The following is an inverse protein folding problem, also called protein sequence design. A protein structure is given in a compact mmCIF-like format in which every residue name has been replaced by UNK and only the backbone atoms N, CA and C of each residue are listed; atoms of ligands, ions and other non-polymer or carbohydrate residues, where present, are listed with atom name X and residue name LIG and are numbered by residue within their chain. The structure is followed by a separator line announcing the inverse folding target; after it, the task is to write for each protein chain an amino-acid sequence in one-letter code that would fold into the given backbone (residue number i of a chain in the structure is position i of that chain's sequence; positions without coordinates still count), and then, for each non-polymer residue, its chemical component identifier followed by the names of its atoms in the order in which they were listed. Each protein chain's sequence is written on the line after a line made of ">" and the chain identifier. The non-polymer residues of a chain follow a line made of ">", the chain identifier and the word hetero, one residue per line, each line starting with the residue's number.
data_IF_093797170466
#
_entry.id   IF_093797170466
#
_cell.length_a   1.000
_cell.length_b   1.000
_cell.length_c   1.000
_cell.angle_alpha   90.00
_cell.angle_beta   90.00
_cell.angle_gamma   90.00
#
_symmetry.space_group_name_H-M   'P 1'
#
loop_
_entity.id
_entity.type
_entity.pdbx_description
1 polymer ?
#
# COMPACT_ATOMS: atom_id res chain seq x y z
N UNK A 1 -6.11 -14.16 11.13
CA UNK A 1 -5.98 -14.77 12.17
C UNK A 1 -5.19 -14.46 13.49
N UNK A 2 -5.86 -14.21 14.29
CA UNK A 2 -5.08 -13.86 15.73
C UNK A 2 -4.11 -14.79 15.83
N UNK A 3 -2.53 -14.35 16.42
CA UNK A 3 -1.57 -15.24 17.10
C UNK A 3 -1.73 -15.06 18.86
N UNK A 4 -0.91 -15.94 19.36
CA UNK A 4 -0.63 -15.48 21.15
C UNK A 4 -0.69 -13.76 20.84
N UNK A 5 -0.82 -13.36 21.79
CA UNK A 5 -0.89 -12.17 22.47
C UNK A 5 -1.30 -11.07 21.26
N UNK A 6 -2.39 -11.10 20.65
CA UNK A 6 -2.47 -10.41 19.35
C UNK A 6 -1.70 -10.17 18.19
N UNK A 7 -1.03 -10.37 18.28
CA UNK A 7 0.34 -10.91 17.12
C UNK A 7 -0.22 -11.73 15.91
N UNK A 8 0.00 -11.13 14.50
CA UNK A 8 -0.24 -12.05 13.39
C UNK A 8 0.10 -13.23 13.58
N UNK A 9 -0.64 -14.62 13.00
CA UNK A 9 0.11 -15.66 13.23
C UNK A 9 0.65 -16.53 11.75
N UNK A 10 0.95 -15.79 10.55
CA UNK A 10 1.49 -15.64 9.82
C UNK A 10 3.04 -15.11 9.71
N UNK A 11 4.06 -15.17 9.31
CA UNK A 11 4.71 -14.27 9.04
C UNK A 11 4.56 -13.15 7.94
N UNK A 12 4.86 -12.31 8.11
CA UNK A 12 4.26 -11.31 6.86
C UNK A 12 5.74 -11.67 5.55
N UNK A 13 5.32 -10.81 4.57
CA UNK A 13 4.23 -9.26 4.45
C UNK A 13 2.84 -9.58 4.49
N UNK A 14 2.16 -9.26 5.31
CA UNK A 14 0.67 -9.20 5.53
C UNK A 14 0.11 -8.16 4.40
N UNK A 15 0.27 -7.22 3.71
CA UNK A 15 0.06 -6.66 2.60
C UNK A 15 1.00 -6.81 2.05
N UNK A 16 0.91 -7.21 0.28
CA UNK A 16 1.77 -7.44 -0.31
C UNK A 16 1.74 -6.80 -1.95
N UNK A 17 2.61 -6.01 -3.10
CA UNK A 17 2.53 -6.59 -4.15
C UNK A 17 3.53 -7.37 -4.76
N UNK A 18 2.78 -8.29 -5.55
CA UNK A 18 3.70 -9.30 -6.67
C UNK A 18 3.39 -9.14 -8.19
N UNK A 19 4.34 -8.98 -8.69
CA UNK A 19 4.65 -9.25 -10.22
C UNK A 19 4.75 -10.92 -10.68
N UNK A 20 3.84 -10.97 -11.36
CA UNK A 20 3.81 -12.60 -12.44
C UNK A 20 4.02 -11.93 -13.46
N UNK A 21 4.62 -13.11 -13.87
CA UNK A 21 4.80 -13.20 -15.36
C UNK A 21 3.92 -14.35 -16.09
N UNK A 22 2.58 -13.71 -16.99
CA UNK A 22 2.00 -14.49 -17.51
C UNK A 22 1.82 -15.97 -17.80
N UNK A 23 3.31 -15.36 -18.36
CA UNK A 23 3.81 -16.78 -19.55
C UNK A 23 4.44 -18.27 -18.95
N UNK A 24 4.74 -17.88 -17.83
CA UNK A 24 5.36 -18.90 -17.01
C UNK A 24 4.57 -19.23 -15.56
N UNK A 25 3.89 -18.23 -15.29
CA UNK A 25 3.78 -18.04 -14.07
C UNK A 25 4.00 -17.70 -12.83
N UNK A 26 5.98 -17.74 -12.87
CA UNK A 26 6.93 -16.91 -11.69
C UNK A 26 6.57 -15.66 -11.21
N UNK A 27 6.59 -15.73 -9.91
CA UNK A 27 7.03 -14.35 -9.64
C UNK A 27 8.45 -13.62 -9.71
N UNK A 28 8.46 -12.66 -10.50
CA UNK A 28 9.53 -11.90 -10.71
C UNK A 28 10.02 -11.31 -9.75
N UNK A 29 8.98 -10.36 -8.90
CA UNK A 29 9.03 -9.56 -7.34
C UNK A 29 8.09 -9.82 -6.32
N UNK A 30 8.26 -9.36 -5.19
CA UNK A 30 7.37 -9.33 -4.17
C UNK A 30 7.98 -8.78 -3.00
N UNK A 31 6.89 -7.64 -3.10
CA UNK A 31 7.64 -6.52 -1.84
C UNK A 31 6.47 -6.53 -0.59
N UNK A 32 6.32 -5.99 0.39
CA UNK A 32 5.73 -4.98 1.47
C UNK A 32 5.00 -4.15 0.85
N UNK A 33 3.55 -3.93 0.73
CA UNK A 33 2.73 -2.52 0.43
C UNK A 33 2.20 -2.44 1.92
N UNK A 34 3.25 -1.33 2.35
CA UNK A 34 3.10 -0.54 3.53
C UNK A 34 4.36 -0.65 4.59
N UNK A 35 4.39 -0.04 5.36
CA UNK A 35 5.05 0.20 6.56
C UNK A 35 4.85 -0.75 7.68
N UNK A 36 5.15 -1.45 8.65
CA UNK A 36 5.13 -2.09 9.94
C UNK A 36 3.74 -1.47 10.49
N UNK A 37 2.86 -1.97 10.71
CA UNK A 37 1.74 -1.24 11.63
C UNK A 37 2.09 -1.07 13.17
N UNK A 38 1.67 0.02 13.80
CA UNK A 38 2.13 0.44 15.10
C UNK A 38 2.10 -0.42 16.54
N UNK A 39 0.82 -1.46 16.32
CA UNK A 39 0.63 -2.32 16.98
C UNK A 39 1.24 -3.38 16.80
N UNK A 40 1.91 -3.84 15.99
CA UNK A 40 3.25 -4.73 15.50
C UNK A 40 4.87 -4.07 15.92
N UNK A 41 4.86 -3.22 15.49
CA UNK A 41 6.49 -2.55 15.54
C UNK A 41 6.73 -1.91 17.08
N UNK A 42 5.83 -1.83 17.81
CA UNK A 42 5.51 -1.33 19.23
C UNK A 42 5.43 -2.45 19.97
N UNK A 43 4.74 -4.17 19.69
CA UNK A 43 4.20 -4.66 20.54
C UNK A 43 5.19 -5.57 21.82
N UNK A 44 5.76 -5.06 22.96
CA UNK A 44 6.04 -5.66 24.27
C UNK A 44 6.68 -6.48 24.12
N UNK A 45 6.34 -7.98 23.06
CA UNK A 45 6.51 -9.22 22.97
C UNK A 45 7.67 -8.88 21.67
N UNK A 46 7.98 -7.84 20.94
CA UNK A 46 9.32 -7.60 19.78
C UNK A 46 10.21 -6.60 20.43
N UNK A 47 10.17 -6.80 21.39
CA UNK A 47 11.43 -5.71 22.03
C UNK A 47 12.67 -6.24 21.53
N UNK A 48 13.75 -5.60 21.16
CA UNK A 48 15.14 -5.41 20.72
C UNK A 48 14.79 -6.38 19.64
N UNK A 49 13.85 -7.32 18.71
CA UNK A 49 13.68 -7.27 17.26
C UNK A 49 14.41 -6.61 16.48
N UNK A 50 14.40 -6.35 15.50
CA UNK A 50 14.12 -5.56 14.07
C UNK A 50 13.50 -6.19 13.54
N UNK A 51 12.18 -5.32 12.80
CA UNK A 51 10.58 -5.91 12.37
C UNK A 51 11.05 -5.15 11.23
N UNK A 52 11.24 -5.85 9.71
CA UNK A 52 11.20 -4.87 8.61
C UNK A 52 10.05 -4.57 8.48
N UNK A 53 9.71 -3.82 6.73
CA UNK A 53 8.41 -3.58 6.52
C UNK A 53 7.45 -4.98 6.38
N UNK A 54 6.94 -5.16 6.58
CA UNK A 54 5.77 -5.96 7.28
C UNK A 54 4.61 -5.54 6.16
N UNK A 55 4.26 -4.47 5.64
CA UNK A 55 3.00 -4.01 4.73
C UNK A 55 1.62 -4.64 5.72
N UNK A 56 0.50 -3.61 5.25
CA UNK A 56 -0.43 -3.02 5.95
C UNK A 56 -1.42 -4.75 5.07
N UNK A 57 -2.38 -5.37 6.22
CA UNK A 57 -3.13 -6.00 5.81
C UNK A 57 -4.39 -5.95 5.24
N UNK A 58 -4.63 -5.07 3.85
CA UNK A 58 -5.48 -4.00 3.38
C UNK A 58 -5.54 -4.05 1.83
N UNK A 59 -6.65 -4.06 1.64
CA UNK A 59 -6.62 -3.76 0.04
C UNK A 59 -6.60 -2.44 -0.22
N UNK A 60 -5.16 -2.51 -1.62
CA UNK A 60 -5.06 -1.40 -1.67
C UNK A 60 -5.12 -1.37 -3.37
N UNK A 61 -5.79 0.22 -3.68
CA UNK A 61 -5.96 -0.16 -5.23
C UNK A 61 -4.56 0.32 -5.71
N UNK A 62 -4.42 -0.85 -7.24
CA UNK A 62 -3.47 0.09 -7.95
C UNK A 62 -3.63 0.29 -9.11
N UNK A 63 -2.12 0.83 -9.99
CA UNK A 63 -2.54 1.01 -11.21
C UNK A 63 -1.25 0.85 -11.71
N UNK A 64 -0.78 0.22 -13.26
CA UNK A 64 0.15 0.19 -13.79
C UNK A 64 0.27 1.09 -14.63
N UNK A 65 1.73 1.75 -14.95
CA UNK A 65 2.17 2.61 -16.28
C UNK A 65 2.96 1.69 -16.94
N UNK A 66 3.62 2.56 -17.93
CA UNK A 66 4.70 1.70 -18.93
C UNK A 66 5.91 1.09 -18.26
N UNK A 67 6.36 2.17 -16.84
CA UNK A 67 7.88 1.99 -15.84
C UNK A 67 6.98 1.89 -14.77
N UNK A 68 6.30 2.32 -14.37
CA UNK A 68 5.57 2.55 -13.01
C UNK A 68 4.69 1.80 -12.63
N UNK A 69 4.47 1.49 -11.20
CA UNK A 69 3.50 1.08 -10.23
C UNK A 69 2.74 1.80 -9.43
N UNK A 70 1.96 2.23 -9.31
CA UNK A 70 1.14 3.19 -8.04
C UNK A 70 0.46 2.12 -7.28
N UNK A 71 0.25 2.33 -6.05
CA UNK A 71 -0.15 1.75 -5.09
C UNK A 71 -0.68 2.68 -3.78
N UNK A 72 -1.75 2.47 -3.21
CA UNK A 72 -2.41 2.72 -1.94
C UNK A 72 -2.24 2.60 -1.14
N UNK A 73 -2.30 2.42 0.46
CA UNK A 73 -2.11 1.37 1.53
C UNK A 73 -3.78 0.97 1.76
N UNK A 74 -4.48 1.48 0.91
CA UNK A 74 -5.83 1.32 1.43
C UNK A 74 -6.47 1.87 2.29
N UNK A 75 -8.25 1.78 2.51
CA UNK A 75 -8.72 2.79 3.21
C UNK A 75 -8.99 2.18 4.41
N UNK A 76 -8.40 1.16 5.27
CA UNK A 76 -8.71 0.52 6.33
C UNK A 76 -10.00 -0.27 6.90
N UNK A 77 -10.80 -0.08 5.68
CA UNK A 77 -12.15 -0.77 5.85
C UNK A 77 -12.23 -2.22 5.67
N UNK A 78 -11.16 -3.05 4.92
CA UNK A 78 -11.13 -4.45 5.06
C UNK A 78 -10.60 -5.24 6.71
N UNK A 79 -10.07 -4.14 7.25
CA UNK A 79 -9.36 -4.70 8.68
C UNK A 79 -10.13 -5.22 9.54
N UNK A 80 -9.77 -6.49 9.97
CA UNK A 80 -10.12 -6.66 11.30
C UNK A 80 -10.63 -5.70 12.37
N UNK A 81 -11.13 -5.03 13.05
CA UNK A 81 -11.52 -4.28 14.06
C UNK A 81 -10.24 -4.55 15.05
N UNK A 82 -9.80 -3.14 15.54
CA UNK A 82 -8.64 -2.96 16.17
C UNK A 82 -7.64 -3.35 15.62
N UNK A 83 -6.96 -3.23 14.28
CA UNK A 83 -5.81 -3.17 13.69
C UNK A 83 -5.52 -2.25 12.94
N UNK A 84 -4.29 -1.85 13.21
CA UNK A 84 -3.89 -0.57 12.10
C UNK A 84 -3.83 -1.33 10.94
N UNK A 85 -4.69 -0.49 9.98
CA UNK A 85 -4.74 -1.01 8.51
C UNK A 85 -5.10 0.22 8.00
N UNK A 86 -4.46 0.11 6.19
CA UNK A 86 -4.89 1.23 5.92
C UNK A 86 -3.77 2.20 5.95
N UNK A 87 -3.84 3.47 5.07
CA UNK A 87 -2.71 4.33 6.19
C UNK A 87 -2.94 5.62 4.53
N UNK A 88 -2.52 6.38 4.62
CA UNK A 88 -2.49 8.01 3.58
C UNK A 88 -1.50 7.79 2.81
N UNK A 89 -0.53 7.01 2.79
CA UNK A 89 0.71 6.47 2.30
C UNK A 89 0.18 5.90 0.55
N UNK A 90 1.09 7.14 -0.35
CA UNK A 90 0.64 6.11 -1.59
C UNK A 90 2.10 6.13 -2.17
N UNK A 91 2.49 5.20 -3.10
CA UNK A 91 3.80 4.91 -3.72
C UNK A 91 4.13 4.33 -5.00
N UNK A 92 5.00 5.00 -5.53
CA UNK A 92 5.37 4.96 -6.99
C UNK A 92 6.58 3.56 -6.72
N UNK A 93 5.95 2.61 -7.87
CA UNK A 93 7.22 1.39 -7.23
C UNK A 93 8.09 1.69 -8.93
N UNK A 94 8.97 0.98 -9.04
CA UNK A 94 9.99 0.91 -10.13
C UNK A 94 9.11 -0.59 -10.76
N UNK A 95 8.15 -0.71 -11.66
CA UNK A 95 7.33 -1.86 -12.28
C UNK A 95 8.46 -2.95 -12.65
N UNK A 96 9.45 -3.21 -12.98
CA UNK A 96 10.94 -3.93 -13.42
C UNK A 96 11.48 -4.91 -12.17
N UNK A 97 11.37 -3.88 -10.93
CA UNK A 97 12.26 -4.07 -9.46
C UNK A 97 11.45 -4.63 -8.23
N UNK A 98 10.29 -3.47 -8.53
CA UNK A 98 9.38 -3.08 -6.83
C UNK A 98 10.07 -2.41 -6.06
N UNK A 99 11.02 -1.71 -6.67
CA UNK A 99 11.64 -0.67 -5.81
C UNK A 99 10.59 0.95 -5.67
N UNK A 100 10.85 1.07 -4.21
CA UNK A 100 9.93 2.13 -4.02
C UNK A 100 10.87 3.24 -5.02
N UNK A 101 9.97 4.24 -5.89
CA UNK A 101 11.11 5.42 -6.37
C UNK A 101 9.99 6.41 -6.35
N UNK A 102 9.34 6.63 -5.05
CA UNK A 102 8.73 7.75 -5.03
C UNK A 102 7.29 7.41 -4.03
N UNK A 103 7.44 8.47 -2.83
CA UNK A 103 6.28 8.24 -2.06
C UNK A 103 5.52 9.66 -1.80
N UNK A 104 4.19 9.49 -1.14
CA UNK A 104 3.56 10.63 -1.16
C UNK A 104 2.41 10.73 -0.45
N UNK A 105 2.14 11.17 0.53
CA UNK A 105 1.35 11.82 2.07
C UNK A 105 -0.06 11.90 1.51
N UNK A 106 -1.01 10.97 0.92
CA UNK A 106 -2.47 11.81 0.24
C UNK A 106 -3.26 12.23 1.63
N UNK A 107 -3.75 12.93 1.85
CA UNK A 107 -4.72 14.09 2.55
C UNK A 107 -5.70 12.99 3.46
N UNK A 108 -5.73 11.84 3.07
CA UNK A 108 -6.72 10.72 3.69
C UNK A 108 -6.39 9.44 2.89
N UNK A 109 -6.95 8.10 3.25
CA UNK A 109 -6.67 6.84 2.90
C UNK A 109 -7.17 6.69 1.67
N UNK A 110 -6.67 6.05 1.12
CA UNK A 110 -7.16 5.54 -0.75
C UNK A 110 -8.49 4.59 -0.45
N UNK A 111 -9.28 5.26 -0.75
CA UNK A 111 -10.89 4.25 -1.02
C UNK A 111 -11.38 3.74 -2.45
N UNK A 112 -10.51 4.29 -3.32
CA UNK A 112 -10.82 3.38 -4.62
C UNK A 112 -9.82 3.15 -5.78
N UNK A 113 -9.99 2.49 -6.57
CA UNK A 113 -8.72 2.11 -7.48
C UNK A 113 -8.28 3.50 -8.51
N UNK A 114 -7.05 3.71 -8.09
CA UNK A 114 -6.37 4.60 -8.98
C UNK A 114 -6.81 4.52 -10.64
N UNK A 115 -6.87 5.99 -11.32
CA UNK A 115 -6.58 6.22 -12.61
C UNK A 115 -5.84 7.09 -12.99
N UNK A 116 -5.56 6.74 -14.37
CA UNK A 116 -4.18 7.99 -15.20
C UNK A 116 -5.19 8.26 -16.34
N UNK A 117 -4.86 9.61 -16.79
CA UNK A 117 -5.16 9.93 -17.68
C UNK A 117 -4.17 11.36 -18.24
N UNK A 118 -4.10 11.87 -19.73
CA UNK A 118 -3.27 12.77 -20.04
C UNK A 118 -4.06 14.19 -20.43
N UNK A 119 -4.13 15.12 -20.01
CA UNK A 119 -4.29 16.68 -20.12
C UNK A 119 -3.01 17.39 -21.11
N UNK A 120 -2.60 18.29 -21.52
CA UNK A 120 -1.98 19.15 -22.23
C UNK A 120 -0.49 18.56 -22.37
N UNK A 121 -0.40 17.12 -22.45
CA UNK A 121 0.58 16.78 -22.79
C UNK A 121 1.07 16.50 -21.12
N UNK A 122 0.73 16.64 -20.31
CA UNK A 122 0.79 16.34 -18.77
C UNK A 122 0.29 15.00 -18.31
N UNK A 123 0.60 13.74 -17.51
CA UNK A 123 -0.01 12.65 -17.26
C UNK A 123 -0.23 12.74 -16.06
N UNK A 124 -1.76 12.62 -15.21
CA UNK A 124 -2.06 12.83 -14.14
C UNK A 124 -2.65 11.05 -13.86
N UNK A 125 -2.31 11.20 -12.46
CA UNK A 125 -2.76 10.09 -11.55
C UNK A 125 -3.77 10.33 -10.64
N UNK A 126 -4.63 10.00 -10.69
CA UNK A 126 -6.50 10.19 -9.57
C UNK A 126 -6.87 9.39 -9.04
N UNK A 127 -6.46 9.49 -7.48
CA UNK A 127 -6.88 8.41 -6.74
C UNK A 127 -7.79 8.92 -5.66
N UNK A 128 -9.29 8.91 -5.59
CA UNK A 128 -10.33 9.10 -4.51
C UNK A 128 -10.11 8.44 -3.23
N UNK A 129 -10.01 9.50 -2.33
CA UNK A 129 -9.32 9.55 -1.03
C UNK A 129 -10.46 9.68 -0.23
N UNK A 130 -10.61 9.16 1.08
CA UNK A 130 -11.51 9.53 2.53
C UNK A 130 -11.30 8.43 3.53
N UNK A 131 -12.17 9.11 4.90
CA UNK A 131 -12.15 8.50 5.70
C UNK A 131 -13.25 8.88 6.78
N UNK A 132 -13.19 8.27 8.33
CA UNK A 132 -14.29 8.52 9.46
C UNK A 132 -14.32 10.05 9.22
N UNK A 133 -13.11 10.83 9.26
CA UNK A 133 -12.67 12.11 9.86
C UNK A 133 -12.56 13.19 8.89
N UNK A 134 -12.77 12.91 7.65
CA UNK A 134 -12.00 13.05 6.29
C UNK A 134 -12.96 13.01 5.09
N UNK A 135 -13.63 14.07 4.40
CA UNK A 135 -14.70 14.16 3.30
C UNK A 135 -14.12 13.08 1.96
N UNK A 136 -15.14 12.88 1.07
CA UNK A 136 -14.37 11.80 0.19
C UNK A 136 -13.96 12.99 -1.03
N UNK A 137 -12.96 12.92 -2.02
CA UNK A 137 -12.92 13.83 -2.55
C UNK A 137 -11.35 12.67 -3.69
N UNK A 138 -11.45 13.59 -4.83
CA UNK A 138 -10.56 13.21 -5.63
C UNK A 138 -8.94 13.95 -5.64
N UNK A 139 -8.58 13.30 -5.23
CA UNK A 139 -6.46 13.93 -5.41
C UNK A 139 -6.01 13.25 -7.12
N UNK A 140 -5.35 14.72 -7.51
CA UNK A 140 -4.89 14.40 -8.67
C UNK A 140 -3.05 14.54 -8.14
N UNK A 141 -2.37 14.01 -9.27
CA UNK A 141 -1.08 13.79 -8.55
C UNK A 141 -0.77 14.29 -10.38
N UNK A 142 0.85 15.04 -10.51
CA UNK A 142 1.25 14.64 -12.03
C UNK A 142 3.14 14.92 -11.25
N UNK A 143 3.72 14.45 -11.91
CA UNK A 143 5.69 14.58 -12.30
C UNK A 143 5.60 15.59 -13.01
N UNK A 144 5.87 16.77 -12.42
CA UNK A 144 6.81 17.75 -12.95
C UNK A 144 8.53 17.61 -13.14
#
# INVERSE_FOLDING_TARGET
>A
MMGPQGLPLTKPPYGRITAIDLSTGEHIWMVPNGETPDCIAEHPALTGVNVPMTGRPERGGIIVTKSLVFAGEGSGLFAVPGRASGGPMFRAYDKSTGTVVGEFELPAHQTGIPMTYMLDDIQYIVVAVGNRDYPAELVALTVE
#
